data_IF_039616038684
#
_entry.id   IF_039616038684
#
_cell.length_a   1.000
_cell.length_b   1.000
_cell.length_c   1.000
_cell.angle_alpha   90.00
_cell.angle_beta   90.00
_cell.angle_gamma   90.00
#
_symmetry.space_group_name_H-M   'P 1'
#
loop_
_entity.id
_entity.type
_entity.pdbx_description
1 polymer ?
#
# COMPACT_ATOMS: atom_id res chain seq x y z
N UNK A 1 25.08 -22.49 -7.51
CA UNK A 1 23.77 -22.32 -6.83
C UNK A 1 22.86 -23.44 -6.84
N UNK A 2 23.12 -24.60 -8.08
CA UNK A 2 22.23 -25.24 -7.88
C UNK A 2 22.18 -26.61 -7.25
N UNK A 3 24.05 -27.09 -6.99
CA UNK A 3 24.49 -28.01 -6.53
C UNK A 3 24.28 -27.51 -5.02
N UNK A 4 23.76 -26.65 -4.52
CA UNK A 4 24.17 -26.09 -3.27
C UNK A 4 22.84 -26.35 -2.52
N UNK A 5 21.41 -26.10 -3.66
CA UNK A 5 19.78 -26.17 -2.92
C UNK A 5 19.91 -27.67 -3.33
N UNK A 6 20.49 -28.74 -3.84
CA UNK A 6 20.42 -30.28 -3.77
C UNK A 6 20.96 -30.99 -2.30
N UNK A 7 21.74 -29.94 -1.34
CA UNK A 7 22.42 -30.23 -0.59
C UNK A 7 22.04 -29.57 1.01
N UNK A 8 21.57 -28.53 1.19
CA UNK A 8 21.10 -27.44 2.01
C UNK A 8 19.84 -27.24 1.78
N UNK A 9 19.00 -27.14 2.26
CA UNK A 9 17.59 -26.82 2.80
C UNK A 9 17.25 -25.17 2.55
N UNK A 10 17.75 -24.81 1.57
CA UNK A 10 17.53 -23.19 0.76
C UNK A 10 17.45 -23.39 -0.88
N UNK A 11 16.26 -22.66 -0.76
CA UNK A 11 16.14 -22.02 -2.42
C UNK A 11 16.84 -21.71 -3.21
N UNK A 12 16.98 -21.76 -4.65
CA UNK A 12 17.69 -21.11 -5.75
C UNK A 12 17.38 -19.76 -5.58
N UNK A 13 16.85 -18.95 -5.25
CA UNK A 13 16.44 -17.58 -4.80
C UNK A 13 17.03 -17.41 -3.35
N UNK A 14 17.35 -17.54 -2.86
CA UNK A 14 18.48 -17.33 -1.31
C UNK A 14 19.18 -16.73 -1.83
N UNK A 15 19.82 -17.27 -2.84
CA UNK A 15 21.15 -16.89 -3.58
C UNK A 15 20.76 -15.47 -4.43
N UNK A 16 20.00 -15.37 -5.04
CA UNK A 16 19.97 -13.70 -5.70
C UNK A 16 19.25 -12.95 -4.64
N UNK A 17 20.53 -12.16 -5.02
CA UNK A 17 20.31 -10.94 -3.90
C UNK A 17 19.12 -9.48 -4.70
N UNK A 18 18.55 -8.59 -4.05
CA UNK A 18 17.98 -7.81 -4.64
C UNK A 18 18.73 -6.81 -4.61
N UNK A 19 19.51 -6.29 -5.50
CA UNK A 19 20.35 -4.89 -5.31
C UNK A 19 19.57 -3.78 -5.36
N UNK A 20 20.40 -2.78 -4.58
CA UNK A 20 19.90 -1.12 -4.42
C UNK A 20 20.37 -0.81 -5.86
N UNK A 21 18.97 -0.21 -6.97
CA UNK A 21 19.34 0.65 -7.91
C UNK A 21 18.81 2.17 -7.20
N UNK A 22 18.84 2.47 -6.16
CA UNK A 22 18.72 3.91 -5.42
C UNK A 22 19.51 4.51 -4.73
N UNK A 23 21.19 4.36 -5.30
CA UNK A 23 22.26 4.82 -4.56
C UNK A 23 22.35 6.07 -3.94
N UNK A 24 21.61 6.63 -4.38
CA UNK A 24 21.36 8.07 -3.58
C UNK A 24 20.31 8.31 -2.44
N UNK A 25 19.70 7.42 -2.65
CA UNK A 25 18.41 7.62 -1.75
C UNK A 25 17.31 8.08 -2.68
N UNK A 26 17.73 8.72 -3.40
CA UNK A 26 16.48 9.13 -4.53
C UNK A 26 16.62 8.75 -5.99
N UNK A 27 15.13 8.39 -6.87
CA UNK A 27 15.36 7.62 -8.05
C UNK A 27 14.29 8.71 -9.12
N UNK A 28 15.20 9.18 -9.92
CA UNK A 28 14.15 10.13 -10.56
C UNK A 28 14.01 9.54 -11.94
N UNK A 29 12.77 10.00 -12.94
CA UNK A 29 12.67 9.18 -13.91
C UNK A 29 11.99 10.57 -14.50
N UNK A 30 12.67 11.07 -15.79
CA UNK A 30 12.04 12.37 -16.73
C UNK A 30 10.49 12.40 -17.33
N UNK A 31 9.92 12.88 -17.54
CA UNK A 31 8.40 13.24 -18.29
C UNK A 31 8.72 12.33 -19.89
N UNK A 32 9.91 12.64 -20.68
CA UNK A 32 10.76 12.24 -21.52
C UNK A 32 10.97 10.46 -21.39
N UNK A 33 12.02 10.44 -20.81
CA UNK A 33 11.98 9.18 -20.44
C UNK A 33 10.88 8.02 -20.42
N UNK A 34 9.68 8.56 -19.19
CA UNK A 34 8.16 8.35 -19.14
C UNK A 34 7.60 8.06 -20.61
N UNK A 35 7.79 8.68 -21.48
CA UNK A 35 7.03 8.85 -22.84
C UNK A 35 8.00 7.43 -23.91
N UNK A 36 9.34 7.59 -23.98
CA UNK A 36 10.06 6.18 -24.29
C UNK A 36 9.69 4.82 -23.68
N UNK A 37 8.93 5.21 -22.81
CA UNK A 37 8.50 3.46 -22.09
C UNK A 37 6.62 3.46 -22.69
N UNK A 38 6.57 4.38 -23.38
CA UNK A 38 4.76 4.43 -24.22
C UNK A 38 4.47 2.58 -24.78
N UNK A 39 3.53 2.20 -24.14
CA UNK A 39 3.01 1.08 -24.83
C UNK A 39 1.25 0.97 -24.40
N UNK A 40 0.74 0.75 -25.85
CA UNK A 40 -0.69 0.21 -25.96
C UNK A 40 -1.30 -0.79 -25.19
N UNK A 41 -2.08 -0.96 -24.69
CA UNK A 41 -2.63 -2.36 -24.02
C UNK A 41 -4.17 -2.37 -25.20
N UNK A 42 -4.06 -3.48 -25.81
CA UNK A 42 -5.75 -3.48 -26.21
C UNK A 42 -6.53 -4.09 -25.41
N UNK A 43 -8.08 -3.89 -25.45
CA UNK A 43 -9.11 -4.98 -24.69
C UNK A 43 -9.93 -4.99 -25.79
N UNK A 44 -10.68 -6.24 -25.81
CA UNK A 44 -11.60 -6.35 -26.85
C UNK A 44 -10.90 -6.01 -28.69
N UNK A 45 -9.60 -6.13 -29.10
CA UNK A 45 -9.44 -5.94 -30.33
C UNK A 45 -9.24 -4.12 -29.96
N UNK A 46 -9.34 -3.66 -29.53
CA UNK A 46 -8.97 -1.83 -29.89
C UNK A 46 -8.43 -1.62 -28.56
N UNK A 47 -7.23 -0.42 -29.31
CA UNK A 47 -6.37 0.40 -28.26
C UNK A 47 -7.62 0.92 -26.94
N UNK A 48 -7.30 0.31 -25.81
CA UNK A 48 -8.07 0.69 -24.78
C UNK A 48 -7.14 2.30 -23.63
N UNK A 49 -6.13 1.37 -23.48
CA UNK A 49 -5.01 2.22 -22.63
C UNK A 49 -3.59 2.68 -23.11
N UNK A 50 -2.74 3.77 -22.82
CA UNK A 50 -1.93 3.69 -23.27
C UNK A 50 -0.96 3.90 -21.62
N UNK A 51 0.12 2.69 -21.66
CA UNK A 51 0.58 2.93 -20.47
C UNK A 51 1.73 3.58 -20.02
N UNK A 52 2.67 4.15 -19.64
CA UNK A 52 3.99 4.47 -19.49
C UNK A 52 4.64 4.57 -17.74
N UNK A 53 5.78 3.78 -17.76
CA UNK A 53 6.73 3.71 -16.75
C UNK A 53 6.70 5.12 -16.16
N UNK A 54 6.83 5.06 -14.66
CA UNK A 54 7.17 6.22 -13.90
C UNK A 54 8.17 5.67 -13.14
N UNK A 55 8.94 6.83 -12.17
CA UNK A 55 10.07 6.36 -10.85
C UNK A 55 9.63 5.67 -10.34
N UNK A 56 10.15 4.14 -10.21
CA UNK A 56 10.65 2.98 -9.02
C UNK A 56 11.76 2.18 -9.36
N UNK A 57 11.89 1.71 -7.82
CA UNK A 57 12.73 1.23 -7.43
C UNK A 57 12.65 -0.38 -7.44
N UNK A 58 13.63 -1.35 -7.43
CA UNK A 58 13.56 -2.28 -6.86
C UNK A 58 13.46 -2.80 -5.51
N UNK A 59 13.64 -2.17 -5.07
CA UNK A 59 13.68 -2.26 -3.14
C UNK A 59 12.14 -1.03 -2.90
N UNK A 60 11.34 -0.84 -3.88
CA UNK A 60 9.94 -0.18 -3.69
C UNK A 60 9.00 -1.18 -3.18
N UNK A 61 8.17 -1.05 -2.81
CA UNK A 61 6.75 -1.64 -2.26
C UNK A 61 5.86 -1.65 -3.08
N UNK A 62 5.81 -0.92 -4.12
CA UNK A 62 4.89 -0.67 -5.13
C UNK A 62 5.23 -0.14 -6.45
N UNK A 63 4.47 -0.70 -7.28
CA UNK A 63 4.71 -0.19 -8.79
C UNK A 63 4.26 0.59 -9.65
N UNK A 64 4.09 2.24 -9.96
CA UNK A 64 3.50 3.32 -10.25
C UNK A 64 3.76 3.09 -11.80
N UNK A 65 2.23 3.48 -11.71
CA UNK A 65 2.24 3.69 -13.64
C UNK A 65 1.26 4.78 -14.30
N UNK A 66 1.69 5.45 -15.47
CA UNK A 66 0.95 6.51 -15.84
C UNK A 66 0.17 5.81 -16.94
N UNK A 67 -1.30 6.19 -17.05
CA UNK A 67 -2.65 5.57 -17.80
C UNK A 67 -3.24 6.35 -18.34
N UNK A 68 -3.43 6.72 -19.77
CA UNK A 68 -4.14 7.48 -20.54
C UNK A 68 -5.05 6.70 -20.99
N UNK A 69 -6.35 7.18 -20.88
CA UNK A 69 -7.68 6.21 -20.97
C UNK A 69 -8.07 6.63 -22.35
N UNK A 70 -7.65 5.45 -23.67
CA UNK A 70 -7.86 5.92 -24.94
C UNK A 70 -9.27 5.46 -25.12
N UNK A 71 -9.80 4.27 -24.32
CA UNK A 71 -11.39 4.18 -24.61
C UNK A 71 -12.22 5.84 -23.87
N UNK A 72 -13.49 5.57 -24.81
CA UNK A 72 -14.52 7.07 -24.57
C UNK A 72 -15.23 6.66 -24.27
N UNK A 73 -16.19 7.10 -23.68
CA UNK A 73 -17.89 6.68 -23.34
C UNK A 73 -19.01 8.08 -23.29
N UNK A 74 -20.20 8.24 -23.78
CA UNK A 74 -21.11 9.22 -24.14
C UNK A 74 -21.84 9.14 -22.74
N UNK A 75 -21.74 7.93 -21.92
CA UNK A 75 -22.80 8.35 -21.32
C UNK A 75 -22.20 7.42 -19.35
N UNK A 76 -23.26 7.97 -18.47
CA UNK A 76 -22.90 7.27 -16.86
C UNK A 76 -23.23 6.30 -16.42
N UNK A 77 -23.47 5.29 -17.41
CA UNK A 77 -23.99 4.25 -17.37
C UNK A 77 -22.99 2.82 -16.94
N UNK A 78 -23.52 2.60 -15.71
CA UNK A 78 -22.47 1.26 -15.31
C UNK A 78 -22.35 -0.12 -16.08
N UNK A 79 -23.38 -0.22 -17.30
CA UNK A 79 -23.32 -1.13 -18.24
C UNK A 79 -23.04 -0.83 -19.61
N UNK A 80 -22.60 0.26 -19.71
CA UNK A 80 -22.05 0.40 -20.76
C UNK A 80 -21.32 -0.15 -21.93
N UNK A 81 -21.40 -0.10 -23.11
CA UNK A 81 -21.11 -2.09 -23.49
C UNK A 81 -19.31 -1.67 -24.27
N UNK A 82 -19.16 -0.17 -23.82
CA UNK A 82 -17.62 -0.35 -24.98
C UNK A 82 -16.61 -0.40 -23.88
N UNK A 83 -17.10 -0.22 -22.35
CA UNK A 83 -16.35 -0.86 -21.28
C UNK A 83 -15.67 -1.92 -20.89
N UNK A 84 -14.24 -1.99 -21.35
CA UNK A 84 -14.15 -3.63 -21.42
C UNK A 84 -13.56 -4.14 -19.22
N UNK A 85 -14.40 -4.67 -18.79
CA UNK A 85 -13.77 -4.91 -17.32
C UNK A 85 -12.73 -5.51 -17.43
N UNK A 86 -12.06 -5.47 -16.11
CA UNK A 86 -10.48 -6.85 -15.88
C UNK A 86 -11.87 -7.75 -14.84
N UNK A 87 -11.20 -8.57 -14.36
CA UNK A 87 -11.09 -9.51 -13.28
C UNK A 87 -10.23 -9.21 -11.62
N UNK A 88 -10.15 -7.92 -11.76
CA UNK A 88 -9.48 -7.40 -10.61
C UNK A 88 -8.12 -7.97 -10.41
N UNK A 89 -7.16 -7.83 -9.17
CA UNK A 89 -5.17 -8.01 -9.50
C UNK A 89 -5.37 -8.32 -8.08
N UNK A 90 -4.69 -8.99 -7.69
CA UNK A 90 -3.81 -9.43 -6.35
C UNK A 90 -3.56 -8.33 -5.57
N UNK A 91 -3.36 -7.44 -6.21
CA UNK A 91 -2.46 -5.47 -5.26
C UNK A 91 -3.93 -5.47 -4.81
N UNK A 92 -3.64 -4.39 -4.14
CA UNK A 92 -4.35 -2.99 -3.86
C UNK A 92 -3.46 -1.57 -4.69
N UNK A 93 -4.91 -0.82 -5.18
CA UNK A 93 -4.63 -0.10 -6.11
C UNK A 93 -4.52 1.25 -5.25
N UNK A 94 -3.83 2.43 -5.29
CA UNK A 94 -4.59 3.70 -5.25
C UNK A 94 -4.36 3.89 -6.52
N UNK A 95 -5.14 4.97 -7.15
CA UNK A 95 -5.66 6.27 -8.20
C UNK A 95 -5.68 7.41 -7.73
N UNK A 96 -4.66 8.10 -8.57
CA UNK A 96 -5.25 9.92 -8.62
C UNK A 96 -6.01 10.14 -10.34
N UNK A 97 -6.40 10.90 -10.29
CA UNK A 97 -7.54 10.88 -11.93
C UNK A 97 -6.95 12.70 -12.20
N UNK A 98 -6.66 12.35 -13.15
CA UNK A 98 -6.48 14.18 -14.00
C UNK A 98 -7.44 13.96 -15.56
N UNK A 99 -8.18 14.99 -15.45
CA UNK A 99 -9.24 15.24 -16.46
C UNK A 99 -10.38 14.43 -16.12
N UNK A 100 -11.14 14.49 -16.96
CA UNK A 100 -12.52 13.87 -17.27
C UNK A 100 -12.77 12.25 -17.62
N UNK A 101 -12.44 11.19 -15.87
CA UNK A 101 -12.52 9.89 -16.24
C UNK A 101 -13.84 9.34 -15.62
N UNK A 102 -14.70 8.45 -16.25
CA UNK A 102 -15.45 7.49 -15.95
C UNK A 102 -14.42 6.32 -15.02
N UNK A 103 -14.68 6.07 -13.64
CA UNK A 103 -14.52 5.00 -12.95
C UNK A 103 -15.15 3.78 -12.79
N UNK A 104 -15.29 2.62 -13.33
CA UNK A 104 -16.11 1.60 -13.08
C UNK A 104 -15.55 0.39 -12.10
N UNK A 105 -16.15 -0.17 -11.35
CA UNK A 105 -16.17 -1.00 -10.30
C UNK A 105 -17.43 -1.86 -10.00
N UNK A 106 -16.90 -3.13 -9.32
CA UNK A 106 -18.08 -4.07 -8.76
C UNK A 106 -17.63 -3.12 -6.91
N UNK A 107 -18.50 -2.93 -6.62
CA UNK A 107 -18.75 -2.89 -4.90
C UNK A 107 -19.41 -4.26 -4.36
N UNK A 108 -19.38 -3.64 -3.12
CA UNK A 108 -19.15 -5.25 -2.12
C UNK A 108 -20.62 -6.03 -2.48
N UNK A 109 -21.41 -6.64 -3.29
CA UNK A 109 -22.49 -6.65 -3.11
C UNK A 109 -22.67 -7.40 -4.72
N UNK A 110 -21.42 -6.95 -5.44
CA UNK A 110 -21.06 -7.54 -6.56
C UNK A 110 -21.83 -6.70 -8.01
N UNK A 111 -22.33 -5.63 -7.28
CA UNK A 111 -23.23 -4.60 -8.47
C UNK A 111 -22.21 -3.64 -9.46
N UNK A 112 -22.25 -3.63 -10.19
CA UNK A 112 -21.74 -2.65 -11.45
C UNK A 112 -22.13 -1.06 -11.21
N UNK A 113 -21.13 -0.68 -10.98
CA UNK A 113 -21.65 0.80 -10.68
C UNK A 113 -19.98 1.88 -11.06
N UNK A 114 -20.56 2.87 -10.72
CA UNK A 114 -19.19 4.02 -11.57
C UNK A 114 -19.62 5.39 -10.88
N UNK A 115 -18.44 5.68 -11.24
CA UNK A 115 -18.22 7.10 -10.56
C UNK A 115 -17.48 8.15 -11.79
N UNK A 116 -18.02 9.06 -11.48
CA UNK A 116 -17.68 10.31 -12.57
C UNK A 116 -16.70 11.31 -11.74
N UNK A 117 -15.04 10.68 -12.39
CA UNK A 117 -14.37 11.42 -11.77
C UNK A 117 -13.45 12.66 -12.28
N UNK A 118 -13.01 13.56 -11.46
CA UNK A 118 -11.99 15.03 -12.00
C UNK A 118 -10.93 15.03 -11.71
N UNK A 119 -10.03 15.75 -12.26
CA UNK A 119 -8.43 16.34 -11.82
C UNK A 119 -8.74 16.76 -10.12
N UNK A 120 -8.12 15.74 -9.28
CA UNK A 120 -7.94 15.92 -8.23
C UNK A 120 -8.35 14.94 -6.99
N UNK A 121 -9.32 14.06 -7.87
CA UNK A 121 -10.23 13.00 -7.50
C UNK A 121 -9.27 12.21 -7.09
N UNK A 122 -9.61 11.42 -5.99
CA UNK A 122 -8.94 9.62 -6.08
C UNK A 122 -9.63 8.79 -5.62
N UNK A 123 -8.95 7.39 -5.68
CA UNK A 123 -9.78 6.57 -5.38
C UNK A 123 -8.89 5.15 -4.87
N UNK A 124 -9.39 4.13 -3.89
CA UNK A 124 -8.53 3.18 -3.29
C UNK A 124 -9.37 1.55 -3.33
N UNK A 125 -8.77 0.34 -3.79
CA UNK A 125 -9.48 -0.38 -4.36
C UNK A 125 -8.55 -1.39 -3.56
N UNK A 126 -9.43 -2.68 -2.67
CA UNK A 126 -8.59 -3.83 -2.10
C UNK A 126 -8.46 -4.66 -3.41
N UNK A 127 -7.68 -5.42 -3.10
CA UNK A 127 -7.40 -6.97 -4.34
C UNK A 127 -8.99 -7.54 -4.63
N UNK A 128 -8.57 -7.70 -5.90
CA UNK A 128 -9.77 -9.06 -6.90
C UNK A 128 -10.87 -7.89 -6.84
N UNK A 129 -11.10 -6.69 -6.53
CA UNK A 129 -12.44 -5.73 -7.30
C UNK A 129 -11.95 -5.81 -8.79
N UNK A 130 -13.15 -5.72 -9.42
CA UNK A 130 -12.89 -6.00 -10.96
C UNK A 130 -13.55 -4.38 -11.09
N UNK A 131 -12.72 -3.61 -11.86
CA UNK A 131 -12.97 -2.17 -12.37
C UNK A 131 -12.61 -1.78 -13.37
N UNK A 132 -12.49 -1.21 -14.48
CA UNK A 132 -12.11 -0.48 -15.70
C UNK A 132 -12.42 1.19 -15.26
N UNK A 133 -11.72 1.77 -16.44
CA UNK A 133 -11.59 3.36 -16.36
C UNK A 133 -12.54 3.78 -18.12
N UNK A 134 -12.69 5.21 -18.50
CA UNK A 134 -12.54 5.16 -19.35
C UNK A 134 -12.59 6.69 -19.36
N UNK A 135 -12.07 7.70 -20.36
CA UNK A 135 -12.61 9.25 -21.05
C UNK A 135 -14.05 9.43 -21.36
N UNK A 136 -14.47 10.26 -20.72
CA UNK A 136 -15.70 11.04 -21.46
C UNK A 136 -15.60 11.84 -22.66
N UNK A 137 -16.83 11.72 -23.43
CA UNK A 137 -17.15 11.93 -24.78
C UNK A 137 -16.87 13.31 -24.28
N UNK A 138 -16.55 14.56 -25.11
CA UNK A 138 -16.83 15.82 -25.04
C UNK A 138 -15.55 16.67 -23.98
N UNK A 139 -15.19 15.51 -23.43
CA UNK A 139 -13.44 16.32 -22.57
C UNK A 139 -12.81 16.74 -23.88
N UNK A 140 -11.66 17.82 -23.28
CA UNK A 140 -10.92 18.24 -24.28
C UNK A 140 -9.59 17.79 -24.69
N UNK A 141 -9.47 16.30 -24.10
CA UNK A 141 -8.30 15.79 -23.68
C UNK A 141 -9.00 14.31 -22.99
N UNK A 142 -7.86 13.40 -23.46
CA UNK A 142 -7.79 12.30 -22.66
C UNK A 142 -8.36 12.10 -21.33
N UNK A 143 -8.57 10.92 -20.14
CA UNK A 143 -8.43 11.00 -19.42
C UNK A 143 -7.37 10.91 -18.92
N UNK A 144 -6.57 10.81 -18.19
CA UNK A 144 -5.13 10.26 -17.59
C UNK A 144 -5.46 9.85 -15.94
N UNK A 145 -5.06 8.51 -15.78
CA UNK A 145 -5.06 8.46 -14.10
C UNK A 145 -3.38 7.79 -13.94
N UNK A 146 -2.81 8.61 -12.77
CA UNK A 146 -1.69 8.02 -11.96
C UNK A 146 -2.29 6.54 -10.54
N UNK A 147 -2.08 5.39 -11.48
CA UNK A 147 -2.05 3.93 -10.54
C UNK A 147 -0.86 3.79 -9.88
N UNK A 148 -1.07 3.11 -8.81
CA UNK A 148 -0.20 2.74 -7.92
C UNK A 148 -0.89 1.68 -7.17
N UNK A 149 -0.36 0.09 -7.78
CA UNK A 149 -0.32 -1.03 -7.27
C UNK A 149 0.76 -1.25 -6.47
N UNK A 150 0.61 -1.89 -5.13
CA UNK A 150 1.49 -2.37 -3.81
C UNK A 150 1.01 -3.44 -3.40
N UNK A 151 1.43 -4.70 -2.86
CA UNK A 151 1.25 -5.53 -2.48
C UNK A 151 0.94 -5.26 -0.73
N UNK A 152 0.28 -6.02 0.02
CA UNK A 152 0.19 -5.89 1.48
C UNK A 152 1.15 -6.63 2.18
N UNK A 153 0.83 -7.72 3.19
CA UNK A 153 1.86 -8.75 3.55
C UNK A 153 1.79 -10.03 3.00
N UNK A 154 1.13 -10.22 2.18
CA UNK A 154 0.83 -11.39 1.32
C UNK A 154 2.07 -11.59 0.30
N UNK A 155 2.86 -11.62 0.00
CA UNK A 155 4.16 -10.95 -0.99
C UNK A 155 5.13 -12.19 -0.62
N UNK A 156 6.03 -12.42 -1.57
CA UNK A 156 7.97 -12.86 -1.33
C UNK A 156 7.50 -14.41 -1.10
N UNK A 157 7.53 -14.45 0.17
CA UNK A 157 8.12 -15.63 1.31
C UNK A 157 6.42 -15.71 1.97
N UNK A 158 6.10 -15.18 1.86
CA UNK A 158 4.34 -15.62 2.46
C UNK A 158 3.23 -16.29 1.02
N UNK A 159 4.04 -15.83 0.18
CA UNK A 159 3.43 -16.25 -1.23
C UNK A 159 4.34 -17.77 -1.66
N UNK A 160 5.19 -17.87 -1.45
CA UNK A 160 5.93 -19.06 -1.37
C UNK A 160 5.42 -19.79 -0.54
N UNK A 161 5.06 -19.44 0.77
CA UNK A 161 4.51 -20.93 2.28
C UNK A 161 2.91 -21.63 1.69
N UNK A 162 2.47 -20.29 1.32
CA UNK A 162 1.05 -20.53 0.55
C UNK A 162 1.02 -21.77 -0.38
N UNK A 163 2.14 -21.41 -1.55
CA UNK A 163 2.58 -22.50 -2.58
C UNK A 163 3.29 -23.76 -2.24
N UNK A 164 3.57 -23.94 -1.30
CA UNK A 164 3.87 -25.44 -0.25
C UNK A 164 3.07 -25.96 0.38
N UNK A 165 1.98 -25.52 0.83
CA UNK A 165 0.94 -25.86 1.29
C UNK A 165 -0.54 -25.95 0.41
N UNK A 166 -0.36 -25.47 -0.54
CA UNK A 166 -1.51 -25.76 -1.59
C UNK A 166 -2.90 -25.02 -1.04
N UNK A 167 -3.71 -26.03 -1.32
CA UNK A 167 -5.40 -26.11 -0.69
C UNK A 167 -5.34 -26.15 0.81
N UNK A 168 -4.07 -26.31 1.52
CA UNK A 168 -4.19 -26.45 3.14
C UNK A 168 -3.85 -24.89 3.49
N UNK A 169 -3.54 -23.85 2.47
CA UNK A 169 -3.40 -22.22 2.96
C UNK A 169 -4.71 -21.60 2.89
N UNK A 170 -5.71 -21.96 2.52
CA UNK A 170 -7.08 -21.85 2.70
C UNK A 170 -7.34 -21.83 4.04
N UNK A 171 -6.81 -22.60 5.38
CA UNK A 171 -7.27 -22.79 6.16
C UNK A 171 -6.92 -21.70 7.42
N UNK A 172 -6.13 -20.71 6.44
CA UNK A 172 -5.47 -19.45 7.66
C UNK A 172 -6.55 -18.25 7.23
N UNK A 173 -7.12 -18.61 6.06
CA UNK A 173 -8.00 -17.59 5.74
C UNK A 173 -9.38 -17.89 7.17
N UNK A 174 -9.37 -17.24 7.95
CA UNK A 174 -10.47 -17.51 8.86
C UNK A 174 -11.56 -16.27 8.78
N UNK A 175 -12.46 -16.70 9.60
CA UNK A 175 -14.02 -16.10 9.16
C UNK A 175 -14.34 -14.73 9.45
N UNK A 176 -13.72 -13.99 8.76
CA UNK A 176 -14.01 -12.59 9.44
C UNK A 176 -15.15 -11.58 8.08
N UNK A 177 -16.42 -12.66 8.38
CA UNK A 177 -17.45 -12.01 7.96
C UNK A 177 -18.44 -10.56 8.49
N UNK A 178 -17.97 -10.88 10.21
CA UNK A 178 -18.36 -9.87 10.86
C UNK A 178 -17.71 -9.76 11.95
N UNK A 179 -17.86 -9.03 12.80
CA UNK A 179 -16.79 -9.11 14.23
C UNK A 179 -17.13 -10.17 15.20
N UNK A 180 -18.66 -10.46 15.72
CA UNK A 180 -18.84 -11.71 15.78
C UNK A 180 -17.97 -13.27 15.67
N UNK A 181 -18.10 -13.32 14.64
CA UNK A 181 -17.15 -14.21 13.35
C UNK A 181 -15.85 -14.12 14.10
N UNK A 182 -15.24 -12.74 13.70
CA UNK A 182 -13.84 -12.95 13.52
C UNK A 182 -13.06 -12.96 14.52
N UNK A 183 -14.09 -12.62 16.14
CA UNK A 183 -13.48 -12.52 17.41
C UNK A 183 -13.66 -13.89 17.60
N UNK A 184 -14.43 -14.94 17.15
CA UNK A 184 -14.81 -16.53 17.38
C UNK A 184 -14.23 -16.62 16.90
N UNK A 185 -13.35 -16.79 15.53
CA UNK A 185 -12.23 -17.47 14.48
C UNK A 185 -10.93 -17.28 15.43
N UNK A 186 -10.39 -16.08 15.59
CA UNK A 186 -9.21 -15.97 16.71
C UNK A 186 -9.35 -16.82 17.89
N UNK A 187 -9.90 -16.49 18.79
CA UNK A 187 -10.46 -17.00 19.98
C UNK A 187 -10.06 -18.55 19.30
N UNK A 188 -10.95 -19.34 18.91
CA UNK A 188 -10.63 -20.49 18.29
C UNK A 188 -9.83 -20.84 18.00
N UNK A 189 -8.93 -20.18 16.78
CA UNK A 189 -7.38 -20.38 16.22
C UNK A 189 -6.60 -20.38 17.23
N UNK A 190 -6.26 -19.50 18.12
CA UNK A 190 -5.17 -19.28 19.20
C UNK A 190 -5.31 -20.40 20.47
N UNK A 191 -6.85 -20.83 20.70
CA UNK A 191 -7.10 -21.40 21.70
C UNK A 191 -6.23 -23.06 20.90
N UNK A 192 -6.62 -23.56 19.82
CA UNK A 192 -6.85 -24.63 19.32
C UNK A 192 -5.23 -25.12 18.99
N UNK A 193 -4.37 -24.03 18.40
CA UNK A 193 -2.72 -24.12 18.50
C UNK A 193 -2.08 -24.41 19.87
N UNK A 194 -2.80 -23.73 20.92
CA UNK A 194 -2.42 -24.16 21.93
C UNK A 194 -3.12 -25.40 22.89
N UNK A 195 -3.71 -26.67 22.22
CA UNK A 195 -4.42 -27.92 22.35
C UNK A 195 -5.09 -27.53 23.82
N UNK A 196 -5.41 -26.18 23.47
CA UNK A 196 -6.30 -26.17 25.01
C UNK A 196 -8.17 -27.04 24.51
N UNK A 197 -8.22 -27.51 25.91
CA UNK A 197 -10.11 -27.56 25.27
C UNK A 197 -10.58 -26.58 27.06
N UNK A 198 -12.25 -26.29 25.70
CA UNK A 198 -12.89 -24.72 26.74
C UNK A 198 -13.26 -24.94 28.13
N UNK A 199 -12.76 -26.28 28.66
CA UNK A 199 -12.36 -26.61 30.34
C UNK A 199 -11.37 -26.37 31.11
N UNK A 200 -10.50 -26.46 30.13
CA UNK A 200 -8.68 -25.86 30.27
C UNK A 200 -8.86 -24.65 30.04
N UNK A 201 -9.12 -23.87 29.60
CA UNK A 201 -9.17 -22.51 29.05
C UNK A 201 -9.75 -21.63 30.20
N UNK A 202 -11.59 -22.19 30.46
CA UNK A 202 -12.66 -21.91 31.66
C UNK A 202 -11.50 -21.80 32.92
N UNK A 203 -10.69 -23.10 33.46
CA UNK A 203 -10.11 -22.97 34.58
C UNK A 203 -8.67 -22.08 34.83
N UNK A 204 -8.31 -21.73 33.43
CA UNK A 204 -7.21 -20.72 33.51
C UNK A 204 -7.96 -19.20 33.52
N UNK A 205 -8.60 -18.97 32.89
CA UNK A 205 -9.42 -17.65 32.75
C UNK A 205 -10.51 -17.43 33.64
N UNK A 206 -10.50 -18.28 34.63
CA UNK A 206 -11.85 -18.10 35.43
C UNK A 206 -13.41 -17.60 34.72
N UNK A 207 -13.18 -17.80 33.19
CA UNK A 207 -14.35 -17.74 32.35
C UNK A 207 -15.19 -19.11 32.46
N UNK A 208 -16.77 -19.26 32.41
CA UNK A 208 -17.80 -20.24 32.43
C UNK A 208 -17.64 -20.90 31.11
N UNK A 209 -17.63 -22.19 31.00
CA UNK A 209 -17.31 -22.80 29.82
C UNK A 209 -18.09 -22.55 28.66
N UNK A 210 -19.59 -22.70 29.20
CA UNK A 210 -20.88 -22.09 28.45
C UNK A 210 -20.50 -20.38 27.94
N UNK A 211 -19.50 -20.18 28.32
CA UNK A 211 -19.46 -18.65 28.10
C UNK A 211 -18.68 -18.32 27.13
N UNK A 212 -17.23 -19.25 27.05
CA UNK A 212 -16.27 -19.61 26.24
C UNK A 212 -16.84 -20.12 25.00
N UNK A 213 -17.93 -21.15 25.33
CA UNK A 213 -18.46 -22.02 23.95
C UNK A 213 -19.32 -20.90 23.26
N UNK A 214 -19.93 -20.24 23.69
CA UNK A 214 -20.66 -18.57 23.02
C UNK A 214 -19.65 -17.60 22.26
N UNK A 215 -18.64 -17.25 22.98
CA UNK A 215 -17.90 -16.49 22.39
C UNK A 215 -17.22 -17.41 21.05
N UNK A 216 -17.38 -18.92 20.79
CA UNK A 216 -16.69 -19.32 19.58
C UNK A 216 -17.55 -19.97 18.58
N UNK A 217 -18.77 -19.61 18.88
CA UNK A 217 -19.58 -19.81 18.32
C UNK A 217 -20.61 -18.51 17.77
N UNK A 218 -19.41 -17.28 18.15
CA UNK A 218 -20.01 -15.69 17.22
C UNK A 218 -21.28 -15.38 17.96
N UNK A 219 -21.47 -15.73 19.14
CA UNK A 219 -23.13 -15.66 19.84
C UNK A 219 -22.50 -14.23 20.81
N UNK A 220 -21.35 -14.15 21.48
CA UNK A 220 -21.34 -13.13 21.98
C UNK A 220 -19.54 -12.88 22.18
N UNK A 221 -19.06 -11.37 22.11
CA UNK A 221 -17.83 -10.80 22.19
C UNK A 221 -17.63 -10.55 23.67
N UNK A 222 -16.19 -11.32 23.40
CA UNK A 222 -15.77 -11.26 24.83
C UNK A 222 -14.99 -9.49 25.52
N UNK A 223 -15.75 -8.81 26.59
CA UNK A 223 -15.40 -8.02 27.23
C UNK A 223 -13.85 -7.89 26.92
N UNK A 224 -13.23 -6.52 27.50
CA UNK A 224 -11.87 -5.80 27.98
C UNK A 224 -11.64 -6.71 28.36
N UNK A 225 -11.94 -6.94 29.73
CA UNK A 225 -11.41 -7.86 31.18
C UNK A 225 -11.12 -9.19 30.59
N UNK A 226 -12.68 -9.96 30.18
CA UNK A 226 -12.05 -11.15 29.83
C UNK A 226 -11.27 -11.54 28.83
N UNK A 227 -11.16 -10.00 27.27
CA UNK A 227 -10.04 -10.70 26.88
C UNK A 227 -8.50 -10.46 27.35
N UNK A 228 -8.40 -9.79 28.44
CA UNK A 228 -7.07 -10.13 29.24
C UNK A 228 -7.00 -11.16 29.77
N UNK A 229 -7.91 -12.16 30.57
CA UNK A 229 -8.30 -13.01 30.93
C UNK A 229 -7.56 -14.13 29.70
N UNK A 230 -8.23 -13.86 28.89
CA UNK A 230 -7.80 -15.00 27.86
C UNK A 230 -6.87 -15.25 27.46
N UNK A 231 -6.39 -13.49 26.70
CA UNK A 231 -5.10 -14.09 26.21
C UNK A 231 -3.85 -14.17 27.46
N UNK A 232 -3.44 -14.01 28.80
CA UNK A 232 -3.06 -14.25 29.58
C UNK A 232 -2.87 -15.86 29.57
N UNK A 233 -4.14 -16.31 29.85
CA UNK A 233 -4.49 -18.03 29.72
C UNK A 233 -3.78 -18.62 28.37
N UNK A 234 -4.19 -18.25 27.21
CA UNK A 234 -3.35 -18.86 26.17
C UNK A 234 -1.86 -18.04 25.75
N UNK A 235 -1.17 -17.28 26.90
CA UNK A 235 0.04 -16.64 26.67
C UNK A 235 -0.12 -15.77 25.23
N UNK A 236 -0.79 -15.19 24.80
CA UNK A 236 -1.09 -14.03 23.61
C UNK A 236 -0.92 -12.61 23.93
N UNK A 237 -0.66 -11.94 22.72
CA UNK A 237 -1.81 -10.56 23.09
C UNK A 237 -2.56 -10.43 22.86
N UNK A 238 -3.37 -9.61 23.76
CA UNK A 238 -4.57 -9.09 23.31
C UNK A 238 -4.50 -8.81 22.41
N UNK A 239 -3.91 -8.11 21.41
CA UNK A 239 -4.11 -7.55 20.16
C UNK A 239 -4.12 -8.74 18.93
N UNK A 240 -3.86 -10.07 19.72
CA UNK A 240 -4.04 -11.13 18.66
C UNK A 240 -5.32 -11.79 18.71
N UNK A 241 -5.99 -11.46 19.68
CA UNK A 241 -7.41 -11.99 19.92
C UNK A 241 -8.53 -10.55 19.56
N UNK A 242 -8.10 -9.28 18.56
CA UNK A 242 -9.14 -8.64 18.53
C UNK A 242 -8.96 -8.28 17.09
N UNK A 243 -10.32 -8.60 16.55
CA UNK A 243 -10.30 -8.60 15.03
C UNK A 243 -10.25 -6.55 14.79
N UNK A 244 -9.88 -6.74 13.41
CA UNK A 244 -9.84 -5.37 13.12
C UNK A 244 -11.55 -4.88 12.99
N UNK A 245 -11.37 -3.46 12.99
CA UNK A 245 -12.84 -2.96 12.92
C UNK A 245 -13.34 -3.63 11.86
N UNK A 246 -14.69 -3.06 11.60
CA UNK A 246 -15.25 -2.96 10.57
C UNK A 246 -14.38 -3.48 8.76
N UNK A 247 -14.59 -4.52 7.61
CA UNK A 247 -14.20 -4.79 6.76
C UNK A 247 -15.08 -3.37 6.20
N UNK A 248 -14.24 -2.52 5.88
CA UNK A 248 -14.21 -1.54 4.79
C UNK A 248 -14.49 -1.50 3.49
N UNK A 249 -15.58 -0.79 2.86
CA UNK A 249 -15.94 -0.96 2.03
C UNK A 249 -14.63 -1.28 0.83
N UNK A 250 -14.63 -1.88 -0.11
CA UNK A 250 -13.16 -2.77 -1.28
C UNK A 250 -13.45 -1.58 -2.19
N UNK A 251 -13.89 -0.63 -2.16
CA UNK A 251 -13.81 0.34 -3.16
C UNK A 251 -13.87 2.11 -2.26
N UNK A 252 -12.87 2.64 -2.03
CA UNK A 252 -13.33 4.30 -1.79
C UNK A 252 -12.78 4.72 -2.49
N UNK A 253 -14.18 6.02 -2.26
CA UNK A 253 -13.42 7.31 -3.78
C UNK A 253 -13.88 8.55 -2.88
N UNK A 254 -13.37 9.27 -3.30
CA UNK A 254 -12.46 10.04 -2.56
C UNK A 254 -12.33 11.71 -3.67
N UNK A 255 -13.42 12.81 -3.33
CA UNK A 255 -13.71 13.74 -4.36
C UNK A 255 -12.93 14.48 -3.74
N UNK A 256 -12.32 15.45 -4.79
CA UNK A 256 -11.15 16.47 -4.10
C UNK A 256 -11.89 18.10 -3.07
N UNK A 257 -13.28 18.12 -3.53
CA UNK A 257 -13.97 18.99 -2.13
C UNK A 257 -14.50 18.23 -1.14
N UNK A 258 -14.45 16.74 -0.60
CA UNK A 258 -14.34 16.45 0.33
C UNK A 258 -13.34 16.47 0.92
N UNK A 259 -12.01 16.67 0.60
CA UNK A 259 -10.52 16.58 1.07
C UNK A 259 -10.83 17.20 2.29
N UNK A 260 -9.74 16.70 3.18
CA UNK A 260 -9.33 17.34 4.07
C UNK A 260 -8.21 18.24 4.01
N UNK A 261 -7.90 19.17 4.63
CA UNK A 261 -6.85 20.01 4.18
C UNK A 261 -6.02 21.31 5.51
N UNK A 262 -4.58 20.90 5.42
CA UNK A 262 -3.61 21.50 6.71
C UNK A 262 -2.75 22.17 6.17
N UNK A 263 -2.09 23.01 6.49
CA UNK A 263 -0.22 23.41 6.09
C UNK A 263 0.58 22.81 7.10
N UNK A 264 1.37 22.58 6.81
CA UNK A 264 2.39 21.64 7.28
C UNK A 264 4.16 22.60 7.14
N UNK A 265 4.73 22.83 8.20
CA UNK A 265 4.55 22.70 9.67
C UNK A 265 3.19 23.74 10.02
N UNK A 266 3.04 23.02 11.41
CA UNK A 266 2.27 23.88 12.08
C UNK A 266 2.67 25.19 12.14
N UNK A 267 1.61 26.11 11.87
CA UNK A 267 2.30 27.62 12.06
C UNK A 267 3.05 28.45 10.98
N UNK A 268 3.05 27.61 9.74
CA UNK A 268 4.03 27.58 8.25
C UNK A 268 2.92 27.66 7.18
N UNK A 269 3.06 28.31 6.04
CA UNK A 269 2.46 28.09 4.78
C UNK A 269 3.11 27.33 3.79
N UNK A 270 4.42 26.86 3.98
CA UNK A 270 5.23 26.28 3.30
C UNK A 270 4.45 24.73 2.59
N UNK A 271 3.53 23.86 3.06
CA UNK A 271 3.03 23.20 2.50
C UNK A 271 1.35 22.86 2.73
N UNK A 272 0.49 23.23 1.86
CA UNK A 272 -0.74 23.09 1.81
C UNK A 272 -1.19 21.32 1.65
N UNK A 273 -1.24 20.69 2.69
CA UNK A 273 -1.58 19.07 2.62
C UNK A 273 -3.07 18.42 1.94
N UNK A 274 -3.40 18.15 0.90
CA UNK A 274 -5.05 17.69 0.80
C UNK A 274 -5.36 16.20 1.01
N UNK A 275 -5.66 15.83 1.82
CA UNK A 275 -5.52 13.85 1.87
C UNK A 275 -6.80 13.11 1.02
N UNK A 276 -5.85 12.45 0.38
CA UNK A 276 -6.37 11.73 -0.79
C UNK A 276 -6.59 10.56 0.00
N UNK A 277 -7.69 9.37 -0.97
CA UNK A 277 -8.28 8.44 -0.62
C UNK A 277 -6.93 7.45 -0.11
N UNK A 278 -7.76 6.97 1.44
CA UNK A 278 -6.50 5.94 1.93
C UNK A 278 -8.10 4.94 3.11
N UNK A 279 -7.30 3.69 3.51
CA UNK A 279 -8.31 3.00 3.97
C UNK A 279 -7.43 2.20 5.39
N UNK A 280 -8.36 2.35 6.96
CA UNK A 280 -7.28 1.82 8.15
C UNK A 280 -6.82 0.40 7.81
N UNK A 281 -7.50 -0.39 7.21
CA UNK A 281 -7.17 -1.58 6.41
C UNK A 281 -5.68 -1.43 5.79
N UNK A 282 -5.07 -0.60 5.66
CA UNK A 282 -3.66 -0.53 4.82
C UNK A 282 -3.12 0.85 5.81
N UNK A 283 -2.83 0.98 7.00
CA UNK A 283 -2.45 2.41 7.68
C UNK A 283 -1.03 2.83 7.43
N UNK A 284 -0.17 1.43 6.84
CA UNK A 284 0.96 2.50 6.39
C UNK A 284 1.03 2.37 4.86
N UNK A 285 -0.07 2.96 4.29
CA UNK A 285 -0.39 3.77 2.42
C UNK A 285 -1.05 4.98 3.07
N UNK A 286 -0.37 5.92 2.68
CA UNK A 286 -1.55 7.39 2.25
C UNK A 286 -0.64 8.37 1.30
N UNK A 287 -1.82 8.70 0.85
CA UNK A 287 -1.50 9.39 -0.08
C UNK A 287 -2.14 11.00 -0.39
N UNK A 288 -1.12 12.54 -0.81
CA UNK A 288 -1.13 13.13 -0.70
C UNK A 288 -1.33 14.44 -1.92
N UNK A 289 -2.52 14.92 -2.13
CA UNK A 289 -1.82 16.01 -3.26
C UNK A 289 -1.31 16.83 -2.07
N UNK A 290 0.05 17.87 -2.79
CA UNK A 290 0.75 18.67 -1.96
C UNK A 290 1.00 19.84 -2.95
N UNK A 291 0.69 21.02 -2.37
CA UNK A 291 0.76 21.93 -2.42
C UNK A 291 1.81 23.28 -2.14
N UNK A 292 3.12 23.14 -2.75
CA UNK A 292 4.45 23.76 -2.49
C UNK A 292 3.85 25.23 -2.81
N UNK A 293 4.43 26.00 -1.76
CA UNK A 293 4.19 27.75 -1.50
C UNK A 293 5.20 28.07 -1.63
N UNK A 294 6.17 27.64 -1.10
CA UNK A 294 8.01 27.96 -0.63
C UNK A 294 8.71 28.06 -2.46
N UNK A 295 9.04 29.22 -2.02
CA UNK A 295 9.96 29.59 -4.02
C UNK A 295 11.20 29.27 -3.34
N UNK A 296 11.97 29.30 -2.30
CA UNK A 296 13.23 29.00 -1.35
C UNK A 296 13.35 27.55 -0.81
N UNK A 297 14.30 26.97 -0.90
CA UNK A 297 14.79 25.63 -0.10
C UNK A 297 14.23 25.70 1.19
N UNK A 298 13.38 25.00 2.01
CA UNK A 298 12.75 24.79 3.37
C UNK A 298 13.58 24.52 4.16
N UNK A 299 13.74 24.80 5.45
CA UNK A 299 14.90 24.36 6.58
C UNK A 299 13.66 22.86 7.19
N UNK A 300 12.53 23.01 6.37
CA UNK A 300 11.27 21.77 6.82
C UNK A 300 11.42 20.76 6.52
N UNK A 301 11.38 19.98 6.91
CA UNK A 301 12.06 18.28 6.59
C UNK A 301 10.63 17.56 6.25
N UNK A 302 10.47 16.93 5.41
CA UNK A 302 9.62 15.82 5.04
C UNK A 302 9.66 14.53 5.36
N UNK A 303 10.69 14.50 6.01
CA UNK A 303 11.20 12.57 6.27
C UNK A 303 10.30 12.04 7.00
N UNK A 304 10.34 10.19 6.54
CA UNK A 304 9.28 9.90 6.99
C UNK A 304 9.82 8.33 6.66
N UNK A 305 9.49 7.37 7.27
CA UNK A 305 9.46 5.86 7.85
C UNK A 305 9.15 4.68 6.82
N UNK A 306 8.50 5.90 5.74
CA UNK A 306 7.85 4.90 4.38
C UNK A 306 8.63 5.53 3.07
N UNK A 307 8.40 4.17 2.15
CA UNK A 307 8.75 4.47 0.67
C UNK A 307 7.79 5.65 -0.19
N UNK A 308 8.61 6.52 -0.58
CA UNK A 308 7.52 7.55 -1.29
C UNK A 308 7.46 7.67 -2.68
N UNK A 309 6.29 7.76 -3.51
CA UNK A 309 6.35 8.31 -4.45
C UNK A 309 5.97 9.30 -4.82
N UNK A 310 6.34 10.14 -5.92
CA UNK A 310 6.24 11.49 -6.28
C UNK A 310 5.95 11.48 -7.67
N UNK A 311 5.14 12.82 -7.85
CA UNK A 311 4.78 13.33 -9.23
C UNK A 311 4.45 14.43 -9.38
N UNK A 312 5.01 15.15 -10.48
CA UNK A 312 4.66 16.57 -10.48
C UNK A 312 3.66 16.51 -11.63
N UNK A 313 2.10 17.20 -10.46
CA UNK A 313 1.44 16.98 -11.15
C UNK A 313 0.78 18.56 -11.54
N UNK A 314 1.45 19.26 -11.36
CA UNK A 314 1.44 21.28 -11.82
C UNK A 314 1.76 21.37 -12.73
N UNK A 315 1.75 22.33 -13.00
CA UNK A 315 2.13 23.46 -14.53
C UNK A 315 3.56 24.18 -14.51
N UNK A 316 4.23 23.92 -13.06
CA UNK A 316 5.21 24.66 -12.61
C UNK A 316 6.75 23.44 -12.38
N UNK A 317 7.89 24.04 -12.77
CA UNK A 317 8.97 23.26 -11.87
C UNK A 317 9.02 23.05 -10.50
N UNK A 318 9.35 22.08 -9.51
CA UNK A 318 9.58 22.07 -8.04
C UNK A 318 10.85 21.49 -8.41
N UNK A 319 11.49 22.37 -6.97
CA UNK A 319 13.11 21.37 -6.87
C UNK A 319 12.77 20.89 -5.58
N UNK A 320 13.38 19.32 -5.80
CA UNK A 320 13.37 18.42 -4.87
C UNK A 320 14.71 18.49 -3.68
N UNK A 321 15.27 18.83 -2.88
CA UNK A 321 16.03 18.89 -2.29
C UNK A 321 16.24 17.36 -1.22
N UNK A 322 16.99 17.44 -0.89
CA UNK A 322 17.98 15.87 -0.39
C UNK A 322 18.93 15.71 0.13
N UNK A 323 19.26 15.02 1.23
CA UNK A 323 20.79 14.93 1.93
C UNK A 323 20.29 12.87 1.93
N UNK A 324 21.32 12.78 1.58
CA UNK A 324 22.66 10.89 1.79
C UNK A 324 23.29 10.63 1.94
N UNK A 325 24.05 10.52 3.24
CA UNK A 325 25.38 10.18 3.73
C UNK A 325 26.01 11.26 4.08
N UNK A 326 25.52 12.55 4.48
CA UNK A 326 26.08 14.00 4.63
C UNK A 326 26.02 14.76 3.74
N UNK A 327 25.92 13.83 2.69
CA UNK A 327 25.75 15.35 0.91
C UNK A 327 24.39 15.68 0.91
N UNK A 328 24.47 17.01 0.32
CA UNK A 328 23.44 17.52 0.15
C UNK A 328 23.44 17.24 -1.37
N UNK A 329 21.85 16.97 -1.96
CA UNK A 329 21.46 17.33 -3.44
C UNK A 329 20.69 17.82 -3.48
N UNK A 330 20.49 17.98 -5.07
CA UNK A 330 19.05 19.08 -5.79
C UNK A 330 18.61 19.09 -6.79
N UNK A 331 17.35 18.53 -7.18
CA UNK A 331 17.17 17.82 -9.03
C UNK A 331 15.52 18.94 -8.52
N UNK A 332 15.42 19.44 -10.32
CA UNK A 332 14.43 20.17 -10.72
C UNK A 332 13.62 18.88 -11.02
N UNK A 333 11.85 18.99 -10.53
CA UNK A 333 11.35 18.11 -11.22
C UNK A 333 10.21 18.74 -11.97
N UNK A 334 10.14 18.80 -13.59
CA UNK A 334 9.08 19.28 -14.36
C UNK A 334 8.12 18.74 -14.25
N UNK A 335 7.06 19.45 -14.80
CA UNK A 335 5.86 18.72 -14.97
C UNK A 335 5.59 17.81 -16.09
N UNK A 336 4.90 16.17 -15.09
CA UNK A 336 5.41 14.99 -15.57
C UNK A 336 6.07 14.56 -15.52
N UNK A 337 7.48 14.80 -14.38
CA UNK A 337 8.74 13.97 -14.49
C UNK A 337 7.94 13.20 -12.59
N UNK A 338 8.33 12.40 -12.45
CA UNK A 338 8.60 11.60 -10.69
C UNK A 338 9.95 11.48 -10.45
N UNK A 339 9.48 11.09 -9.18
CA UNK A 339 10.58 10.43 -7.99
C UNK A 339 9.96 9.62 -7.09
N UNK A 340 11.66 8.34 -6.84
CA UNK A 340 11.02 7.80 -5.90
C UNK A 340 11.99 7.76 -4.70
N UNK A 341 11.88 8.15 -3.56
CA UNK A 341 12.21 8.56 -2.63
C UNK A 341 12.30 6.58 -1.65
N UNK A 342 13.93 6.72 -0.63
CA UNK A 342 13.78 5.98 -0.21
C UNK A 342 13.22 6.33 1.83
N UNK A 343 12.93 5.40 2.78
CA UNK A 343 12.50 5.80 3.83
C UNK A 343 13.55 6.42 4.39
N UNK A 344 12.83 7.39 5.56
CA UNK A 344 14.52 8.00 6.30
C UNK A 344 14.86 9.17 5.40
N UNK A 345 14.81 9.25 4.49
CA UNK A 345 15.49 10.23 3.33
C UNK A 345 14.81 11.84 3.50
N UNK A 346 15.94 12.58 4.57
CA UNK A 346 15.62 14.18 4.58
C UNK A 346 15.61 14.84 3.37
N UNK A 347 14.35 15.29 3.06
CA UNK A 347 14.16 15.81 1.53
C UNK A 347 12.96 17.11 2.08
N UNK A 348 13.54 18.14 0.94
CA UNK A 348 11.92 19.31 1.02
C UNK A 348 11.91 19.42 -0.20
N UNK A 349 10.75 20.32 -0.79
CA UNK A 349 10.51 21.19 -1.85
C UNK A 349 9.97 22.23 -2.02
N UNK A 350 10.85 23.01 -3.27
CA UNK A 350 10.75 23.98 -3.69
C UNK A 350 10.09 24.62 -4.18
N UNK A 351 9.76 25.58 -4.68
CA UNK A 351 9.28 26.16 -5.78
C UNK A 351 7.71 26.54 -5.97
N UNK A 352 6.72 26.75 -6.98
CA UNK A 352 5.25 27.02 -6.33
C UNK A 352 4.92 25.98 -7.41
N UNK A 353 4.12 25.36 -6.88
CA UNK A 353 3.32 24.30 -7.66
C UNK A 353 2.41 23.04 -6.94
N UNK A 354 2.78 22.07 -7.57
CA UNK A 354 1.69 21.10 -6.95
C UNK A 354 1.95 19.25 -7.07
N UNK A 355 2.62 18.71 -6.29
CA UNK A 355 2.61 17.37 -6.27
C UNK A 355 2.36 15.78 -5.66
N UNK A 356 1.49 15.14 -6.58
CA UNK A 356 1.47 13.91 -5.97
C UNK A 356 2.33 13.34 -5.63
N UNK A 357 2.02 12.63 -3.86
CA UNK A 357 2.76 11.65 -2.96
C UNK A 357 1.69 10.95 -2.37
N UNK A 358 2.70 9.54 -2.75
CA UNK A 358 1.78 8.42 -2.26
C UNK A 358 2.98 7.98 -1.02
N UNK A 359 2.68 7.62 0.03
CA UNK A 359 3.61 6.59 1.06
C UNK A 359 3.30 5.53 1.13
N UNK A 360 4.28 4.71 1.05
CA UNK A 360 3.58 3.16 1.29
C UNK A 360 5.10 2.06 2.15
N UNK A 361 4.28 1.46 2.88
CA UNK A 361 4.97 0.46 4.20
C UNK A 361 5.80 -0.73 3.36
N UNK A 362 7.00 -0.69 3.42
CA UNK A 362 7.90 -1.86 3.02
C UNK A 362 7.42 -2.95 3.76
N UNK A 363 7.85 -4.22 3.85
CA UNK A 363 8.36 -5.35 4.49
C UNK A 363 8.27 -4.93 6.54
N UNK A 364 9.55 -3.66 6.36
CA UNK A 364 9.68 -3.35 7.49
C UNK A 364 8.33 -3.18 8.54
N UNK A 365 7.52 -2.19 7.75
CA UNK A 365 6.38 -1.54 8.53
C UNK A 365 5.27 -2.90 9.17
N UNK A 366 4.88 -2.73 10.12
CA UNK A 366 3.86 -3.42 11.48
C UNK A 366 4.66 -4.26 12.02
N UNK A 367 4.79 -5.67 11.80
CA UNK A 367 4.92 -6.47 13.08
C UNK A 367 6.45 -6.76 13.21
N UNK A 368 7.06 -6.43 11.83
CA UNK A 368 8.90 -6.38 11.81
C UNK A 368 9.42 -5.02 11.98
N UNK A 369 8.58 -4.09 12.18
CA UNK A 369 9.26 -2.56 12.84
C UNK A 369 9.18 -2.68 14.23
N UNK A 370 7.97 -3.56 14.77
CA UNK A 370 7.57 -4.04 16.38
C UNK A 370 8.66 -5.09 16.77
N UNK A 371 8.44 -5.93 16.13
CA UNK A 371 9.83 -6.80 16.73
C UNK A 371 11.54 -5.75 17.00
N UNK A 372 11.86 -5.40 16.03
CA UNK A 372 12.85 -4.19 15.90
C UNK A 372 12.61 -3.60 17.20
N UNK A 373 11.94 -2.85 17.69
CA UNK A 373 11.46 -1.94 18.64
C UNK A 373 11.13 -3.26 20.13
N UNK A 374 10.83 -4.31 20.26
CA UNK A 374 11.05 -5.09 20.93
C UNK A 374 12.60 -5.84 21.60
N UNK A 375 13.04 -5.73 20.61
CA UNK A 375 14.81 -6.50 20.61
C UNK A 375 15.68 -5.47 21.08
N UNK A 376 14.96 -4.06 21.42
CA UNK A 376 15.97 -2.56 22.02
C UNK A 376 16.77 -2.36 20.64
N UNK A 377 17.47 -1.14 20.74
CA UNK A 377 18.24 -0.05 19.77
C UNK A 377 19.43 -1.08 19.67
N UNK A 378 20.25 -1.77 20.70
CA UNK A 378 21.51 -2.20 20.71
C UNK A 378 21.21 -3.47 19.26
N UNK A 379 20.19 -4.54 19.82
CA UNK A 379 19.98 -5.73 18.85
C UNK A 379 19.89 -5.11 17.37
N UNK A 380 18.68 -4.59 17.69
CA UNK A 380 18.07 -3.49 16.39
C UNK A 380 19.38 -3.23 15.53
N UNK A 381 20.47 -2.25 15.78
CA UNK A 381 21.60 -2.13 15.18
C UNK A 381 22.46 -3.16 14.48
N UNK A 382 22.00 -4.40 15.34
CA UNK A 382 22.93 -5.42 15.19
C UNK A 382 22.78 -6.18 14.01
N UNK A 383 21.57 -6.73 14.23
CA UNK A 383 20.70 -7.20 13.47
C UNK A 383 20.49 -6.44 11.67
N UNK A 384 20.56 -5.39 11.40
CA UNK A 384 20.92 -4.56 10.83
C UNK A 384 21.93 -4.61 10.15
N UNK A 385 23.35 -4.54 11.06
CA UNK A 385 24.40 -5.15 10.03
C UNK A 385 24.56 -6.52 10.19
N UNK A 386 24.43 -7.14 10.76
CA UNK A 386 24.61 -8.82 10.00
C UNK A 386 24.13 -9.19 8.63
N UNK A 387 22.61 -8.27 8.60
CA UNK A 387 21.75 -7.98 7.27
C UNK A 387 22.21 -7.30 6.33
N UNK A 388 23.05 -6.54 6.64
CA UNK A 388 24.02 -5.65 5.43
C UNK A 388 25.10 -6.83 4.89
N UNK A 389 26.04 -7.38 6.08
CA UNK A 389 26.96 -8.70 5.65
C UNK A 389 26.39 -9.48 4.70
N UNK A 390 25.34 -9.79 5.28
CA UNK A 390 24.80 -11.24 4.38
C UNK A 390 24.05 -10.43 2.94
N UNK A 391 23.69 -9.75 2.54
CA UNK A 391 23.15 -9.42 1.34
C UNK A 391 23.15 -7.82 0.59
N UNK A 392 24.72 -7.51 0.91
CA UNK A 392 25.38 -6.39 0.62
C UNK A 392 26.64 -6.15 1.33
N UNK A 393 27.63 -7.38 0.78
CA UNK A 393 28.65 -7.19 1.30
C UNK A 393 29.55 -6.09 0.84
N UNK A 394 30.43 -5.67 1.36
CA UNK A 394 31.35 -4.65 0.95
C UNK A 394 32.03 -5.09 0.02
N UNK A 395 32.92 -5.95 -0.24
CA UNK A 395 33.67 -6.42 -1.18
C UNK A 395 33.17 -6.80 -2.65
N UNK A 396 32.12 -6.19 -3.11
CA UNK A 396 31.43 -6.80 -4.10
C UNK A 396 31.73 -5.14 -5.61
N UNK A 397 32.96 -4.62 -5.24
CA UNK A 397 33.82 -4.28 -6.44
C UNK A 397 34.42 -4.87 -7.61
#
# INVERSE_FOLDING_TARGET
IEKATKIWPVNARDFHVIYDDCSLGVKIMTSEESEKSSRIMDRAGNPYYEYRDTAMSKVAPFRPEWIKELCYVDNNDPQNSSVQWNNGHFMHQFTYFIGDVNFYYQDSDGKKTMSAMKTGDSMYITPFVSHSFASRSGAKQNGLILALTYGSKITGDVQQELSALSNLGQEFALNFTDIEHASASLLKYHRNISNLTNQELSKRSEIPVEKLQDFENAILIPTEKELTAISHSLNVSKRDLMPNDKTEQKVIVKFQNECKRWFYPEGSMVYEFVELASTSTMPYSKAFEIHVQNSEPSIYNLRVGLHQYVYNIGEHHISLNWEFHGESHQQTIKPGDSAYLKPFINHNFSGKGKILVLRVGGKIAGDSQRELSIIGKKNAKRAINETMQWFAPKSRD
#
